data_IF_080841619460
#
_entry.id   IF_080841619460
#
_cell.length_a   1.000
_cell.length_b   1.000
_cell.length_c   1.000
_cell.angle_alpha   90.00
_cell.angle_beta   90.00
_cell.angle_gamma   90.00
#
_symmetry.space_group_name_H-M   'P 1'
#
loop_
_entity.id
_entity.type
_entity.pdbx_description
1 polymer ?
#
# COMPACT_ATOMS: atom_id res chain seq x y z
N UNK A 1 61.66 9.17 -3.44
CA UNK A 1 60.40 7.93 -2.40
C UNK A 1 59.12 8.28 -3.02
N UNK A 2 58.94 7.74 -3.98
CA UNK A 2 57.28 8.10 -4.79
C UNK A 2 56.35 7.25 -3.30
N UNK A 3 55.91 7.92 -2.60
CA UNK A 3 54.61 7.14 -2.38
C UNK A 3 53.60 6.84 -2.84
N UNK A 4 53.84 5.48 -2.77
CA UNK A 4 52.41 5.19 -3.48
C UNK A 4 51.21 4.61 -2.69
N UNK A 5 50.38 6.00 -3.15
CA UNK A 5 48.75 5.49 -2.79
C UNK A 5 48.18 4.53 -3.66
N UNK A 6 47.85 4.13 -2.48
CA UNK A 6 46.94 2.58 -2.53
C UNK A 6 45.57 3.17 -2.49
N UNK A 7 44.92 2.99 -3.59
CA UNK A 7 43.40 3.28 -3.85
C UNK A 7 42.95 1.50 -3.16
N UNK A 8 42.37 2.27 -2.20
CA UNK A 8 41.51 0.94 -1.53
C UNK A 8 40.21 1.07 -3.10
N UNK A 9 39.95 0.03 -3.30
CA UNK A 9 38.96 -0.01 -4.50
C UNK A 9 37.88 -0.80 -3.30
N UNK A 10 36.89 0.54 -3.51
CA UNK A 10 35.27 0.05 -2.70
C UNK A 10 35.31 -0.97 -3.41
N UNK A 11 34.32 -2.20 -2.36
CA UNK A 11 33.68 -3.39 -2.98
C UNK A 11 32.58 -2.98 -2.64
N UNK A 12 31.62 -3.12 -3.40
CA UNK A 12 29.96 -3.55 -3.41
C UNK A 12 29.30 -5.03 -2.73
N UNK A 13 29.49 -4.55 -1.40
CA UNK A 13 29.13 -5.99 -0.57
C UNK A 13 27.40 -5.85 -1.00
N UNK A 14 27.41 -7.06 -0.48
CA UNK A 14 25.37 -7.10 -0.46
C UNK A 14 25.01 -6.48 0.89
N UNK A 15 25.89 -6.53 2.09
CA UNK A 15 25.42 -5.52 3.11
C UNK A 15 25.10 -4.02 3.12
N UNK A 16 26.04 -3.24 2.02
CA UNK A 16 26.37 -2.34 1.53
C UNK A 16 24.55 -2.27 0.75
N UNK A 17 24.21 -3.04 -0.33
CA UNK A 17 22.94 -3.25 -0.42
C UNK A 17 22.29 -3.39 0.30
N UNK A 18 21.92 -3.84 1.24
CA UNK A 18 21.49 -4.38 2.24
C UNK A 18 20.55 -3.05 2.87
N UNK A 19 21.83 -2.52 3.59
CA UNK A 19 21.66 -0.98 3.89
C UNK A 19 21.23 0.32 3.29
N UNK A 20 21.20 0.20 2.50
CA UNK A 20 20.90 1.13 1.17
C UNK A 20 19.57 1.11 1.24
N UNK A 21 18.79 -0.56 0.75
CA UNK A 21 17.32 -1.12 0.99
C UNK A 21 16.51 -0.63 2.36
N UNK A 22 17.52 -1.11 2.95
CA UNK A 22 16.49 -1.77 4.97
C UNK A 22 16.56 0.13 5.40
N UNK A 23 17.41 1.05 4.65
CA UNK A 23 17.43 2.05 5.36
C UNK A 23 15.38 2.66 4.98
N UNK A 24 14.72 1.84 4.46
CA UNK A 24 13.16 2.09 3.96
C UNK A 24 12.53 0.71 4.17
N UNK A 25 12.05 0.60 5.54
CA UNK A 25 11.35 -0.52 5.51
C UNK A 25 10.33 -1.34 4.78
N UNK A 26 9.60 -0.14 4.29
CA UNK A 26 8.51 0.09 3.32
C UNK A 26 8.42 1.10 2.58
N UNK A 27 8.43 -0.06 1.51
CA UNK A 27 8.51 1.21 0.11
C UNK A 27 6.73 0.96 -0.74
N UNK A 28 6.79 2.19 -0.40
CA UNK A 28 5.02 2.51 -0.65
C UNK A 28 5.20 2.93 -2.69
N UNK A 29 5.19 2.20 -3.53
CA UNK A 29 5.26 2.59 -4.89
C UNK A 29 3.97 3.07 -5.29
N UNK A 30 2.63 2.62 -5.04
CA UNK A 30 1.84 3.06 -5.68
C UNK A 30 0.27 3.36 -4.86
N UNK A 31 -0.04 4.22 -4.39
CA UNK A 31 -1.48 5.49 -4.52
C UNK A 31 -2.35 5.22 -4.92
N UNK A 32 -3.57 5.07 -4.48
CA UNK A 32 -4.65 5.14 -4.78
C UNK A 32 -6.25 6.24 -4.15
N UNK A 33 -6.08 7.31 -4.75
CA UNK A 33 -6.86 8.17 -3.80
C UNK A 33 -8.63 8.24 -4.51
N UNK A 34 -9.52 7.81 -3.44
CA UNK A 34 -11.11 8.05 -4.56
C UNK A 34 -11.95 9.25 -3.28
N UNK A 35 -12.81 9.11 -4.39
CA UNK A 35 -13.99 9.75 -3.54
C UNK A 35 -15.04 8.99 -3.53
N UNK A 36 -16.04 8.56 -2.31
CA UNK A 36 -17.08 7.63 -2.59
C UNK A 36 -18.41 8.30 -1.74
N UNK A 37 -19.75 7.82 -2.66
CA UNK A 37 -20.75 8.30 -2.03
C UNK A 37 -21.87 7.44 -1.83
N UNK A 38 -22.30 6.54 -0.51
CA UNK A 38 -22.36 5.53 -0.06
C UNK A 38 -24.12 5.65 0.75
N UNK A 39 -24.91 4.93 0.13
CA UNK A 39 -26.15 4.56 1.57
C UNK A 39 -26.07 3.68 2.15
N UNK A 40 -26.43 3.59 3.47
CA UNK A 40 -26.73 2.98 4.41
C UNK A 40 -28.04 2.76 4.27
N UNK A 41 -29.08 1.69 4.67
CA UNK A 41 -30.13 1.29 4.94
C UNK A 41 -30.52 0.27 5.54
N UNK A 42 -30.96 -0.46 7.09
CA UNK A 42 -31.61 -0.72 7.73
C UNK A 42 -33.04 -0.46 8.39
N UNK A 43 -33.46 -1.86 8.20
CA UNK A 43 -34.76 -2.34 8.55
C UNK A 43 -35.15 -3.10 10.03
N UNK A 44 -35.52 -2.92 10.92
CA UNK A 44 -35.92 -3.90 11.97
C UNK A 44 -36.74 -5.40 11.32
N UNK A 45 -36.64 -6.15 11.63
CA UNK A 45 -37.05 -7.60 10.92
C UNK A 45 -37.85 -8.66 11.96
N UNK A 46 -38.50 -9.08 11.78
CA UNK A 46 -39.41 -10.29 12.28
C UNK A 46 -40.05 -11.05 11.44
N UNK A 47 -39.01 -12.33 12.13
CA UNK A 47 -39.78 -13.78 11.07
C UNK A 47 -39.15 -13.24 9.26
N UNK A 48 -38.59 -12.64 9.18
CA UNK A 48 -38.27 -12.39 7.75
C UNK A 48 -38.60 -10.99 7.19
N UNK A 49 -39.98 -10.58 7.49
CA UNK A 49 -40.58 -9.21 7.28
C UNK A 49 -39.90 -8.24 8.21
N UNK A 50 -40.16 -7.06 7.11
CA UNK A 50 -39.31 -6.03 7.75
C UNK A 50 -40.99 -5.00 8.24
N UNK A 51 -40.53 -4.52 9.67
CA UNK A 51 -41.44 -3.95 10.37
C UNK A 51 -41.46 -2.71 10.26
N UNK A 52 -42.96 -2.00 9.93
CA UNK A 52 -42.74 -0.73 9.09
C UNK A 52 -42.53 -0.27 10.30
N UNK A 53 -41.82 1.59 10.03
CA UNK A 53 -41.41 2.36 10.49
C UNK A 53 -40.35 2.20 11.41
N UNK A 54 -39.41 1.23 10.82
CA UNK A 54 -37.88 1.22 11.38
C UNK A 54 -36.99 1.36 10.74
N UNK A 55 -37.38 1.58 9.74
CA UNK A 55 -36.38 2.24 8.58
C UNK A 55 -35.28 3.08 9.07
N UNK A 56 -34.01 3.06 9.55
CA UNK A 56 -33.06 4.05 9.71
C UNK A 56 -31.81 3.79 8.00
N UNK A 57 -31.51 5.19 7.97
CA UNK A 57 -30.43 5.47 6.96
C UNK A 57 -29.84 6.50 7.16
N UNK A 58 -28.53 6.25 6.02
CA UNK A 58 -28.09 7.72 6.09
C UNK A 58 -27.34 7.36 4.31
N UNK A 59 -26.62 8.85 4.01
CA UNK A 59 -26.06 9.21 2.45
C UNK A 59 -24.72 9.66 3.24
N UNK A 60 -23.39 9.64 2.90
CA UNK A 60 -22.42 10.10 2.75
C UNK A 60 -21.18 9.79 2.01
N UNK A 61 -20.60 10.85 1.94
CA UNK A 61 -19.34 11.16 0.84
C UNK A 61 -18.06 11.08 1.83
N UNK A 62 -17.76 10.24 1.17
CA UNK A 62 -15.71 10.19 2.34
C UNK A 62 -14.67 10.13 0.92
N UNK A 63 -13.34 10.98 1.60
CA UNK A 63 -12.42 10.93 0.54
C UNK A 63 -11.72 9.54 1.20
N UNK A 64 -11.12 8.58 0.36
CA UNK A 64 -9.79 7.48 1.12
C UNK A 64 -8.74 7.56 0.40
N UNK A 65 -7.78 7.02 0.82
CA UNK A 65 -6.55 6.39 0.42
C UNK A 65 -5.99 5.35 0.55
N UNK A 66 -5.62 4.47 -0.81
CA UNK A 66 -4.95 3.26 -0.10
C UNK A 66 -3.57 2.83 -1.03
N UNK A 67 -2.89 2.12 0.02
CA UNK A 67 -1.15 2.79 -0.55
C UNK A 67 -1.17 0.78 -0.68
N UNK A 68 -0.15 0.37 -1.67
CA UNK A 68 0.56 -0.33 -2.05
C UNK A 68 1.89 -0.34 -2.25
N UNK A 69 2.58 -1.30 -1.72
CA UNK A 69 4.11 -1.62 -2.05
C UNK A 69 4.74 -2.93 -1.51
N UNK A 70 5.95 -2.62 -1.39
CA UNK A 70 6.81 -3.91 -1.08
C UNK A 70 7.14 -3.64 0.82
N UNK A 71 7.78 -4.89 1.07
CA UNK A 71 8.11 -5.27 2.73
C UNK A 71 9.66 -5.46 2.29
N UNK A 72 10.51 -4.16 2.72
CA UNK A 72 11.82 -4.74 2.20
C UNK A 72 13.09 -5.51 3.25
N UNK A 73 12.55 -5.82 4.17
CA UNK A 73 13.02 -6.42 4.55
C UNK A 73 13.11 -7.87 5.09
N UNK A 74 12.11 -8.41 3.60
CA UNK A 74 11.56 -9.44 2.95
C UNK A 74 12.27 -9.96 1.57
N UNK A 75 13.35 -8.85 1.66
CA UNK A 75 14.10 -8.88 0.03
C UNK A 75 15.33 -9.51 -0.17
N UNK A 76 15.54 -10.25 -0.99
CA UNK A 76 16.98 -11.43 -0.94
C UNK A 76 18.00 -10.85 -1.87
N UNK A 77 19.22 -10.31 -1.30
CA UNK A 77 20.26 -9.67 -2.23
C UNK A 77 21.62 -10.76 -2.33
N UNK A 78 21.62 -10.73 -3.74
CA UNK A 78 22.81 -11.82 -4.24
C UNK A 78 23.69 -10.90 -5.57
N UNK A 79 24.75 -10.91 -5.09
CA UNK A 79 26.00 -10.23 -5.81
C UNK A 79 27.26 -11.32 -6.17
N UNK A 80 27.07 -11.08 -7.24
CA UNK A 80 28.47 -11.69 -8.23
C UNK A 80 29.26 -10.88 -8.65
N UNK A 81 30.33 -10.68 -7.78
CA UNK A 81 31.08 -9.78 -8.04
C UNK A 81 32.36 -9.93 -9.70
N UNK A 82 32.80 -11.43 -10.25
CA UNK A 82 33.18 -11.67 -10.93
C UNK A 82 32.13 -11.23 -12.42
N UNK A 83 30.89 -11.56 -12.29
CA UNK A 83 30.21 -10.85 -13.67
C UNK A 83 29.69 -9.76 -13.56
N UNK A 84 30.00 -9.01 -12.37
CA UNK A 84 29.35 -7.01 -12.15
C UNK A 84 27.69 -7.56 -11.68
N UNK A 85 27.19 -8.72 -11.05
CA UNK A 85 25.67 -8.65 -10.94
C UNK A 85 25.00 -8.65 -10.00
N UNK A 86 24.10 -7.93 -9.73
CA UNK A 86 23.31 -7.59 -8.76
C UNK A 86 22.03 -8.47 -8.33
N UNK A 87 21.76 -9.43 -8.05
CA UNK A 87 20.17 -9.97 -8.16
C UNK A 87 19.68 -9.51 -6.57
N UNK A 88 18.02 -9.23 -7.37
CA UNK A 88 17.20 -8.96 -5.85
C UNK A 88 16.21 -9.38 -6.29
N UNK A 89 15.58 -10.24 -5.17
CA UNK A 89 14.43 -11.03 -5.00
C UNK A 89 13.28 -10.29 -4.07
N UNK A 90 12.30 -10.08 -4.81
CA UNK A 90 11.36 -8.71 -3.79
C UNK A 90 10.50 -9.67 -3.46
N UNK A 91 9.67 -9.32 -2.02
CA UNK A 91 8.28 -9.99 -1.66
C UNK A 91 6.96 -9.62 -2.83
N UNK A 92 6.23 -10.32 -2.50
CA UNK A 92 4.95 -10.05 -3.59
C UNK A 92 4.54 -8.26 -2.91
N UNK A 93 3.36 -7.53 -3.67
CA UNK A 93 3.33 -6.37 -3.19
C UNK A 93 2.09 -6.69 -2.35
N UNK A 94 1.86 -5.54 -1.30
CA UNK A 94 0.67 -5.47 -0.38
C UNK A 94 0.11 -4.40 -0.27
N UNK A 95 -0.87 -4.48 0.31
CA UNK A 95 -1.60 -3.52 0.38
C UNK A 95 -0.87 -2.80 2.02
N UNK A 96 0.02 -1.58 2.19
CA UNK A 96 0.52 -1.10 3.88
C UNK A 96 -0.13 -0.23 4.29
N UNK A 97 -1.51 0.85 3.85
CA UNK A 97 -2.21 1.49 4.13
C UNK A 97 -3.85 1.58 3.73
N UNK A 98 -5.19 1.88 4.40
CA UNK A 98 -5.80 2.06 3.58
C UNK A 98 -6.68 2.86 4.65
N UNK A 99 -6.51 4.00 4.13
CA UNK A 99 -7.08 5.34 5.60
C UNK A 99 -8.05 5.88 4.77
N UNK A 100 -9.48 6.69 5.25
CA UNK A 100 -10.54 7.36 5.04
C UNK A 100 -10.06 8.51 5.80
N UNK A 101 -10.30 9.72 5.28
CA UNK A 101 -10.11 10.81 5.75
C UNK A 101 -11.29 11.21 6.28
N UNK A 102 -11.25 11.89 7.17
CA UNK A 102 -12.25 11.47 8.59
C UNK A 102 -12.99 13.09 8.47
N UNK A 103 -11.77 14.62 8.20
CA UNK A 103 -12.28 15.90 8.00
C UNK A 103 -13.11 15.66 6.37
N UNK A 104 -13.05 14.48 5.89
CA UNK A 104 -13.62 14.67 4.24
C UNK A 104 -14.85 13.83 4.11
N UNK A 105 -15.60 13.65 5.68
CA UNK A 105 -16.92 13.05 5.69
C UNK A 105 -18.14 14.23 5.55
N UNK A 106 -18.44 13.96 4.79
CA UNK A 106 -20.11 14.94 5.15
C UNK A 106 -21.46 14.01 4.70
N UNK A 107 -22.30 14.57 5.67
CA UNK A 107 -23.38 13.35 5.72
C UNK A 107 -24.52 14.46 4.83
N UNK A 108 -24.78 13.88 3.71
CA UNK A 108 -26.09 14.57 3.17
C UNK A 108 -27.40 14.09 3.14
N UNK A 109 -28.13 13.14 3.98
CA UNK A 109 -29.47 12.97 4.41
C UNK A 109 -28.95 11.63 5.65
N UNK A 110 -29.84 12.26 6.35
CA UNK A 110 -29.85 11.21 8.09
C UNK A 110 -31.31 10.77 8.43
N UNK A 111 -31.70 9.40 8.13
CA UNK A 111 -33.27 9.20 9.26
C UNK A 111 -32.82 7.86 9.94
N UNK A 112 -33.61 8.54 10.97
CA UNK A 112 -33.71 7.54 12.05
C UNK A 112 -34.98 7.31 12.58
N UNK A 113 -35.09 5.77 12.82
CA UNK A 113 -36.79 5.51 13.72
C UNK A 113 -36.35 5.63 15.62
N UNK A 114 -37.51 6.09 15.66
CA UNK A 114 -38.04 5.92 17.36
C UNK A 114 -37.44 3.91 18.23
N UNK A 115 -37.55 4.02 17.10
CA UNK A 115 -37.73 1.98 17.50
C UNK A 115 -36.22 1.46 17.07
N UNK A 116 -35.32 2.02 16.16
CA UNK A 116 -34.17 2.07 15.52
C UNK A 116 -33.12 2.85 15.06
N UNK A 117 -32.53 3.48 16.14
CA UNK A 117 -31.93 4.60 16.00
C UNK A 117 -30.35 4.18 15.44
N UNK A 118 -29.75 5.14 14.92
CA UNK A 118 -28.29 4.87 14.37
C UNK A 118 -27.44 5.01 15.58
N UNK A 119 -26.47 3.92 15.33
CA UNK A 119 -25.25 3.91 16.48
C UNK A 119 -24.04 3.90 15.93
N UNK A 120 -23.31 4.11 16.85
CA UNK A 120 -21.87 4.31 16.77
C UNK A 120 -21.48 2.57 15.85
N UNK A 121 -21.64 1.94 15.82
CA UNK A 121 -21.80 0.32 15.88
C UNK A 121 -22.15 0.66 13.67
N UNK A 122 -22.79 0.85 13.53
CA UNK A 122 -23.43 0.77 12.26
C UNK A 122 -22.82 1.99 11.02
N UNK A 123 -22.10 2.94 11.68
CA UNK A 123 -21.01 3.60 10.95
C UNK A 123 -19.77 2.68 10.83
N UNK A 124 -19.59 2.14 12.48
CA UNK A 124 -18.05 1.42 12.51
C UNK A 124 -17.95 -0.12 11.06
N UNK A 125 -19.19 -0.08 11.02
CA UNK A 125 -19.07 -1.98 10.42
C UNK A 125 -19.26 -1.35 8.82
N UNK A 126 -20.34 -0.37 8.67
CA UNK A 126 -20.68 0.52 7.18
C UNK A 126 -19.04 0.42 6.82
N UNK A 127 -18.52 1.13 7.51
CA UNK A 127 -16.63 1.71 7.10
C UNK A 127 -16.26 0.79 6.49
N UNK A 128 -16.38 -0.65 7.68
CA UNK A 128 -15.06 -1.70 7.60
C UNK A 128 -15.39 -2.66 6.29
N UNK A 129 -16.39 -2.38 6.13
CA UNK A 129 -17.37 -3.08 4.81
C UNK A 129 -17.01 -2.30 3.13
N UNK A 130 -17.01 -0.93 3.69
CA UNK A 130 -16.73 0.04 2.17
C UNK A 130 -15.39 0.27 1.99
N UNK A 131 -14.23 -0.21 3.25
CA UNK A 131 -12.77 -0.64 2.55
C UNK A 131 -12.69 -1.41 1.91
N UNK A 132 -13.23 -2.57 2.62
CA UNK A 132 -13.03 -4.21 2.53
C UNK A 132 -13.41 -4.09 0.83
N UNK A 133 -14.60 -3.28 0.58
CA UNK A 133 -15.09 -3.80 -1.20
C UNK A 133 -14.30 -2.95 -2.05
N UNK A 134 -13.97 -1.73 -1.52
CA UNK A 134 -13.33 -0.69 -2.37
C UNK A 134 -11.39 -1.70 -2.56
N UNK A 135 -10.89 -2.22 -1.31
CA UNK A 135 -9.70 -2.97 -1.75
C UNK A 135 -10.20 -4.36 -2.72
N UNK A 136 -11.08 -4.76 -2.37
CA UNK A 136 -10.91 -6.29 -3.18
C UNK A 136 -11.43 -5.68 -4.71
N UNK A 137 -12.19 -4.53 -5.20
CA UNK A 137 -11.64 -3.80 -6.48
C UNK A 137 -11.15 -3.80 -7.13
N UNK A 138 -9.85 -2.84 -5.97
CA UNK A 138 -8.59 -2.77 -6.31
C UNK A 138 -7.50 -4.03 -7.14
N UNK A 139 -7.58 -5.15 -6.13
CA UNK A 139 -7.27 -6.42 -6.39
C UNK A 139 -7.77 -6.92 -7.62
N UNK A 140 -9.03 -6.95 -7.61
CA UNK A 140 -9.83 -7.03 -9.08
C UNK A 140 -8.96 -6.60 -10.49
N UNK A 141 -8.30 -5.26 -10.21
CA UNK A 141 -7.84 -4.21 -11.24
C UNK A 141 -6.29 -4.54 -11.38
N UNK A 142 -5.89 -5.47 -10.69
CA UNK A 142 -4.51 -5.38 -10.91
C UNK A 142 -3.36 -4.65 -10.31
N UNK A 143 -3.94 -3.97 -9.05
CA UNK A 143 -3.44 -2.76 -8.31
C UNK A 143 -2.21 -3.19 -7.61
N UNK A 144 -1.86 -4.46 -7.43
CA UNK A 144 -0.80 -5.66 -6.35
C UNK A 144 0.26 -5.23 -7.98
N UNK A 145 -0.14 -6.01 -8.99
CA UNK A 145 0.80 -5.81 -9.72
C UNK A 145 1.14 -4.78 -10.58
N UNK A 146 0.75 -3.70 -10.38
CA UNK A 146 0.91 -2.75 -10.82
C UNK A 146 1.86 -2.26 -9.48
N UNK A 147 2.10 -1.92 -8.38
CA UNK A 147 2.50 -1.79 -7.48
C UNK A 147 3.94 -2.77 -7.21
N UNK A 148 4.03 -3.96 -7.33
CA UNK A 148 5.10 -4.66 -7.96
C UNK A 148 6.16 -4.19 -9.44
N UNK A 149 5.62 -4.00 -10.30
CA UNK A 149 5.78 -3.57 -11.78
C UNK A 149 7.19 -2.10 -10.64
N UNK A 150 6.11 -1.06 -10.41
CA UNK A 150 6.82 0.35 -9.60
C UNK A 150 7.93 -0.01 -8.87
N UNK A 151 7.80 -0.89 -7.99
CA UNK A 151 8.44 -1.15 -6.87
C UNK A 151 10.04 -1.65 -7.70
N UNK A 152 10.45 -2.48 -8.39
CA UNK A 152 10.93 -3.15 -8.71
C UNK A 152 12.09 -1.37 -9.79
N UNK A 153 11.06 -0.83 -10.55
CA UNK A 153 11.67 0.26 -11.02
C UNK A 153 12.15 1.29 -10.15
N UNK A 154 11.29 1.34 -9.21
CA UNK A 154 11.99 2.28 -7.94
C UNK A 154 13.34 1.60 -7.16
N UNK A 155 13.48 0.65 -6.58
CA UNK A 155 14.69 -0.53 -6.51
C UNK A 155 15.84 -0.02 -7.60
N UNK A 156 15.60 -0.24 -8.52
CA UNK A 156 17.05 0.07 -9.68
C UNK A 156 16.99 1.85 -9.52
N UNK A 157 16.43 2.62 -9.38
CA UNK A 157 16.49 3.87 -8.44
C UNK A 157 17.62 4.02 -7.63
N UNK A 158 16.88 3.66 -6.66
CA UNK A 158 17.57 3.64 -5.27
C UNK A 158 18.37 3.51 -5.65
N UNK A 159 19.17 2.06 -6.10
CA UNK A 159 20.29 1.29 -6.45
C UNK A 159 21.60 2.16 -6.96
N UNK A 160 21.13 2.83 -8.26
CA UNK A 160 21.68 3.34 -9.44
C UNK A 160 22.11 5.07 -8.67
N UNK A 161 21.15 5.49 -7.54
CA UNK A 161 22.28 6.70 -6.57
C UNK A 161 23.81 6.25 -6.14
N UNK A 162 24.09 4.81 -5.95
CA UNK A 162 25.50 4.63 -5.45
C UNK A 162 25.98 4.53 -7.12
N UNK A 163 27.68 5.61 -7.09
CA UNK A 163 28.03 5.59 -8.64
C UNK A 163 28.60 4.13 -9.04
N UNK A 164 29.24 3.45 -7.99
CA UNK A 164 29.84 2.17 -7.98
C UNK A 164 28.28 1.24 -8.75
N UNK A 165 27.64 0.94 -8.43
CA UNK A 165 26.35 0.39 -8.38
C UNK A 165 26.12 0.97 -10.29
N UNK A 166 25.92 2.04 -10.28
CA UNK A 166 25.44 2.89 -11.51
C UNK A 166 26.55 1.92 -12.62
N UNK A 167 27.94 2.33 -12.55
CA UNK A 167 28.91 2.44 -13.53
C UNK A 167 29.61 0.99 -13.74
N UNK A 168 30.01 0.17 -12.64
CA UNK A 168 29.99 -1.27 -12.68
C UNK A 168 29.01 -2.66 -12.23
N UNK A 169 28.17 -2.39 -12.29
CA UNK A 169 27.18 -3.53 -11.68
C UNK A 169 25.81 -3.00 -12.72
N UNK A 170 25.42 -4.86 -13.27
CA UNK A 170 24.14 -4.65 -13.59
C UNK A 170 23.06 -4.66 -12.68
N UNK A 171 22.16 -4.61 -12.38
CA UNK A 171 21.19 -4.88 -11.56
C UNK A 171 19.88 -5.16 -12.11
N UNK A 172 19.69 -6.49 -11.68
CA UNK A 172 18.47 -7.33 -11.81
C UNK A 172 17.29 -7.70 -10.37
N UNK A 173 16.10 -6.81 -10.97
CA UNK A 173 15.04 -7.18 -9.75
C UNK A 173 13.98 -7.89 -10.31
N UNK A 174 13.75 -9.31 -9.93
CA UNK A 174 12.92 -10.09 -9.68
C UNK A 174 11.90 -9.80 -8.96
#
# INVERSE_FOLDING_TARGET
MKAGVFKTKEEVTSDIVKEQLVSVKELTTLKYRYTNVVSFENDNEFYGMKIPFTTKKFIISYDGEVSAGIDLDKAKVDINDEKKAINISLPQAKILSHQIDEDSLTIFDEKESIFNQLKIKDFSEFRKNEMKKTEQELLEKGFLEEASKKSKDAIIEILNINPLIKDEYTVKVN
#
